data_IF_406324689514
#
_entry.id   IF_406324689514
#
_cell.length_a   1.000
_cell.length_b   1.000
_cell.length_c   1.000
_cell.angle_alpha   90.00
_cell.angle_beta   90.00
_cell.angle_gamma   90.00
#
_symmetry.space_group_name_H-M   'P 1'
#
loop_
_entity.id
_entity.type
_entity.pdbx_description
1 polymer ?
#
# COMPACT_ATOMS: atom_id res chain seq x y z
N UNK A 1 50.14 -60.31 -14.93
CA UNK A 1 50.10 -59.03 -13.97
C UNK A 1 50.29 -57.97 -14.82
N UNK A 2 49.30 -57.40 -15.76
CA UNK A 2 49.37 -56.17 -16.58
C UNK A 2 48.97 -55.43 -15.47
N UNK A 3 49.89 -54.35 -15.57
CA UNK A 3 49.36 -53.31 -14.78
C UNK A 3 49.22 -52.16 -16.20
N UNK A 4 47.47 -52.60 -15.79
CA UNK A 4 46.72 -51.35 -16.77
C UNK A 4 47.31 -49.72 -16.21
N UNK A 5 47.76 -48.97 -17.38
CA UNK A 5 48.10 -47.74 -17.16
C UNK A 5 46.85 -46.50 -16.77
N UNK A 6 47.06 -46.02 -15.63
CA UNK A 6 46.37 -45.06 -15.33
C UNK A 6 45.23 -44.28 -16.42
N UNK A 7 44.37 -44.29 -16.58
CA UNK A 7 43.68 -43.46 -17.94
C UNK A 7 44.28 -41.90 -17.39
N UNK A 8 44.91 -41.18 -17.64
CA UNK A 8 44.34 -39.77 -17.66
C UNK A 8 43.35 -39.30 -17.90
N UNK A 9 42.16 -39.32 -16.93
CA UNK A 9 41.19 -38.52 -17.21
C UNK A 9 40.96 -37.44 -17.96
N UNK A 10 40.96 -36.96 -18.27
CA UNK A 10 41.00 -35.37 -19.03
C UNK A 10 40.79 -34.32 -18.07
N UNK A 11 41.60 -33.16 -18.06
CA UNK A 11 41.64 -32.25 -17.28
C UNK A 11 39.97 -31.74 -16.91
N UNK A 12 39.04 -31.79 -18.01
CA UNK A 12 37.94 -31.41 -17.95
C UNK A 12 36.64 -32.43 -17.49
N UNK A 13 37.19 -34.05 -17.53
CA UNK A 13 36.16 -34.93 -16.99
C UNK A 13 36.55 -35.17 -15.24
N UNK A 14 37.77 -34.94 -14.94
CA UNK A 14 38.26 -34.93 -13.64
C UNK A 14 37.14 -33.34 -13.16
N UNK A 15 37.75 -32.40 -13.26
CA UNK A 15 36.79 -31.11 -12.68
C UNK A 15 35.50 -31.54 -12.94
N UNK A 16 34.90 -31.91 -13.57
CA UNK A 16 33.28 -32.15 -14.35
C UNK A 16 32.63 -33.36 -12.95
N UNK A 17 33.53 -34.29 -12.88
CA UNK A 17 33.69 -35.71 -11.88
C UNK A 17 33.21 -34.86 -10.19
N UNK A 18 34.10 -33.99 -10.04
CA UNK A 18 34.53 -33.58 -8.67
C UNK A 18 33.21 -32.44 -8.51
N UNK A 19 32.38 -31.36 -9.23
CA UNK A 19 31.57 -30.59 -9.96
C UNK A 19 30.01 -31.54 -9.25
N UNK A 20 30.53 -32.41 -9.81
CA UNK A 20 28.73 -33.23 -9.71
C UNK A 20 29.15 -33.76 -8.39
N UNK A 21 29.65 -34.00 -7.89
CA UNK A 21 29.77 -34.26 -6.36
C UNK A 21 28.91 -33.48 -5.25
N UNK A 22 30.14 -32.27 -5.51
CA UNK A 22 29.01 -31.08 -4.95
C UNK A 22 28.09 -30.64 -5.38
N UNK A 23 27.32 -30.90 -6.83
CA UNK A 23 26.34 -30.41 -6.70
C UNK A 23 25.22 -31.62 -6.12
N UNK A 24 25.27 -32.50 -5.93
CA UNK A 24 24.75 -33.93 -5.45
C UNK A 24 24.50 -33.69 -4.17
N UNK A 25 25.79 -33.45 -3.86
CA UNK A 25 26.14 -32.75 -2.10
C UNK A 25 24.91 -31.76 -1.49
N UNK A 26 25.15 -30.68 -2.37
CA UNK A 26 24.78 -29.79 -2.13
C UNK A 26 23.03 -30.05 -2.59
N UNK A 27 22.35 -30.27 -3.42
CA UNK A 27 21.28 -30.46 -3.28
C UNK A 27 20.45 -31.57 -2.14
N UNK A 28 20.98 -32.66 -1.61
CA UNK A 28 20.93 -33.47 -0.57
C UNK A 28 20.34 -32.66 0.47
N UNK A 29 21.37 -31.59 1.14
CA UNK A 29 21.06 -30.59 2.22
C UNK A 29 20.15 -30.06 1.70
N UNK A 30 20.22 -28.77 0.67
CA UNK A 30 19.01 -28.50 0.74
C UNK A 30 17.39 -28.84 0.45
N UNK A 31 17.72 -29.90 0.03
CA UNK A 31 16.18 -30.75 0.05
C UNK A 31 15.87 -31.02 1.44
N UNK A 32 16.63 -31.43 2.09
CA UNK A 32 16.97 -31.95 3.82
C UNK A 32 16.50 -30.40 4.63
N UNK A 33 16.83 -29.01 4.86
CA UNK A 33 16.03 -27.94 4.79
C UNK A 33 15.30 -27.44 4.37
N UNK A 34 14.86 -27.28 3.30
CA UNK A 34 13.78 -27.14 2.41
C UNK A 34 13.00 -28.04 3.26
N UNK A 35 12.43 -29.07 3.39
CA UNK A 35 11.69 -30.23 4.06
C UNK A 35 11.72 -29.57 5.70
N UNK A 36 12.71 -29.48 6.88
CA UNK A 36 12.45 -29.19 7.92
C UNK A 36 11.87 -27.47 7.76
N UNK A 37 12.53 -26.99 7.30
CA UNK A 37 11.56 -25.27 6.58
C UNK A 37 10.15 -25.46 6.29
N UNK A 38 9.85 -26.39 5.58
CA UNK A 38 8.41 -26.41 5.54
C UNK A 38 7.56 -26.98 6.90
N UNK A 39 8.27 -27.74 7.55
CA UNK A 39 7.84 -28.25 9.05
C UNK A 39 7.42 -27.32 9.99
N UNK A 40 8.23 -26.08 9.90
CA UNK A 40 8.96 -25.48 10.88
C UNK A 40 7.26 -23.81 10.32
N UNK A 41 7.21 -24.15 9.35
CA UNK A 41 6.39 -22.90 8.44
C UNK A 41 4.94 -23.05 9.25
N UNK A 42 4.45 -24.76 9.50
CA UNK A 42 3.51 -25.56 9.28
C UNK A 42 2.85 -25.30 11.05
N UNK A 43 3.88 -25.33 11.74
CA UNK A 43 4.06 -25.11 12.91
C UNK A 43 3.92 -23.97 13.44
N UNK A 44 4.40 -22.71 13.18
CA UNK A 44 4.31 -21.36 13.20
C UNK A 44 2.72 -21.36 12.94
N UNK A 45 2.16 -21.74 11.93
CA UNK A 45 1.03 -21.05 11.17
C UNK A 45 0.54 -21.87 12.17
N UNK A 46 0.60 -23.33 13.15
CA UNK A 46 -0.82 -23.76 13.91
C UNK A 46 -0.68 -22.90 15.25
N UNK A 47 0.44 -22.47 15.54
CA UNK A 47 0.93 -21.48 16.71
C UNK A 47 -0.16 -19.72 16.48
N UNK A 48 0.59 -20.09 15.17
CA UNK A 48 0.19 -17.98 15.41
C UNK A 48 -1.16 -17.68 15.25
N UNK A 49 -2.36 -18.24 15.62
CA UNK A 49 -3.76 -18.35 16.05
C UNK A 49 -4.30 -17.90 14.79
N UNK A 50 -6.01 -17.59 15.25
CA UNK A 50 -6.64 -16.62 14.32
C UNK A 50 -6.75 -15.68 14.71
N UNK A 51 -6.01 -14.20 13.55
CA UNK A 51 -5.95 -13.09 13.63
C UNK A 51 -7.03 -12.50 13.12
N UNK A 52 -7.56 -11.38 14.38
CA UNK A 52 -8.76 -10.53 14.36
C UNK A 52 -8.92 -9.74 12.65
N UNK A 53 -9.81 -9.84 11.99
CA UNK A 53 -9.94 -9.29 10.87
C UNK A 53 -10.16 -7.69 10.98
N UNK A 54 -8.87 -6.96 10.84
CA UNK A 54 -9.26 -5.70 10.84
C UNK A 54 -10.16 -4.58 10.16
N UNK A 55 -10.95 -4.21 10.40
CA UNK A 55 -12.12 -3.80 9.61
C UNK A 55 -11.78 -2.72 8.81
N UNK A 56 -12.30 -2.56 7.18
CA UNK A 56 -12.06 -1.50 6.53
C UNK A 56 -13.02 0.10 6.85
N UNK A 57 -12.60 0.39 7.65
CA UNK A 57 -13.04 1.54 8.21
C UNK A 57 -12.17 2.90 8.02
N UNK A 58 -12.58 3.92 6.92
CA UNK A 58 -12.16 5.15 6.87
C UNK A 58 -12.27 5.86 8.63
N UNK A 59 -11.02 5.88 8.92
CA UNK A 59 -10.79 7.23 10.22
C UNK A 59 -10.56 8.30 10.18
N UNK A 60 -10.60 9.27 10.84
CA UNK A 60 -10.11 10.58 10.96
C UNK A 60 -8.42 10.92 9.73
N UNK A 61 -8.79 12.06 9.41
CA UNK A 61 -7.48 12.47 8.88
C UNK A 61 -6.56 10.94 7.95
N UNK A 62 -6.92 11.20 6.91
CA UNK A 62 -6.39 9.82 6.19
C UNK A 62 -4.95 11.13 5.82
N UNK A 63 -4.17 9.78 5.04
CA UNK A 63 -3.04 10.32 4.83
C UNK A 63 -2.89 11.17 3.76
N UNK A 64 -2.28 12.25 3.08
CA UNK A 64 -2.17 12.87 1.79
C UNK A 64 -1.01 12.75 1.07
N UNK A 65 -1.43 12.02 -0.19
CA UNK A 65 -0.68 11.79 -1.05
C UNK A 65 0.03 13.14 -2.08
N UNK A 66 1.05 13.92 -1.72
CA UNK A 66 1.67 14.83 -2.41
C UNK A 66 2.89 13.97 -3.41
N UNK A 67 3.16 15.44 -4.20
CA UNK A 67 3.72 14.76 -5.22
C UNK A 67 5.23 14.00 -4.20
N UNK A 68 6.06 14.73 -3.94
CA UNK A 68 7.48 14.64 -3.01
C UNK A 68 7.45 13.08 -2.20
N UNK A 69 6.05 12.99 -1.83
CA UNK A 69 6.10 11.42 -1.25
C UNK A 69 5.43 10.39 -2.19
N UNK A 70 4.99 10.57 -3.69
CA UNK A 70 4.80 9.98 -4.60
C UNK A 70 6.42 9.69 -5.37
N UNK A 71 7.28 10.88 -5.80
CA UNK A 71 8.79 10.92 -5.56
C UNK A 71 9.41 10.14 -5.34
N UNK A 72 9.41 10.08 -3.77
CA UNK A 72 10.51 9.26 -2.16
C UNK A 72 10.17 8.12 -2.63
N UNK A 73 8.62 7.34 -3.16
CA UNK A 73 8.53 5.60 -2.98
C UNK A 73 8.26 5.91 -4.21
N UNK A 74 8.60 6.45 -5.47
CA UNK A 74 8.84 6.13 -6.71
C UNK A 74 7.72 5.52 -7.51
N UNK A 75 6.52 6.05 -6.85
CA UNK A 75 4.98 6.23 -7.25
C UNK A 75 4.89 5.83 -8.87
N UNK A 76 4.78 4.61 -9.82
CA UNK A 76 5.00 4.73 -11.26
C UNK A 76 3.48 5.18 -11.73
N UNK A 77 2.26 5.16 -11.31
CA UNK A 77 1.17 5.77 -11.60
C UNK A 77 0.25 5.80 -9.83
N UNK A 78 -0.32 7.46 -10.16
CA UNK A 78 -1.65 7.33 -9.12
C UNK A 78 -2.56 8.34 -9.91
N UNK A 79 -3.86 7.73 -10.11
CA UNK A 79 -4.91 8.51 -10.72
C UNK A 79 -6.18 7.90 -10.50
N UNK A 80 -7.51 7.93 -11.38
CA UNK A 80 -8.66 8.06 -10.44
C UNK A 80 -8.95 6.16 -10.58
N UNK A 81 -7.93 5.35 -11.34
CA UNK A 81 -8.17 4.28 -11.30
C UNK A 81 -7.12 3.18 -11.05
N UNK A 82 -6.03 3.78 -11.00
CA UNK A 82 -4.74 2.88 -10.70
C UNK A 82 -3.68 3.83 -9.81
N UNK A 83 -3.28 2.53 -8.56
CA UNK A 83 -2.35 3.43 -7.88
C UNK A 83 -0.85 2.25 -7.84
N UNK A 84 -0.57 2.85 -8.18
CA UNK A 84 0.70 1.93 -8.89
C UNK A 84 2.20 2.45 -8.37
N UNK A 85 3.07 1.38 -7.25
CA UNK A 85 4.65 1.73 -6.85
C UNK A 85 5.40 0.84 -6.97
N UNK A 86 6.25 0.80 -6.56
CA UNK A 86 7.46 -0.32 -6.51
C UNK A 86 8.06 -0.36 -5.33
N UNK A 87 8.10 -1.36 -4.52
CA UNK A 87 8.46 -1.02 -3.11
C UNK A 87 10.45 -1.62 -3.43
N UNK A 88 11.02 -0.41 -3.37
CA UNK A 88 12.56 -0.88 -3.11
C UNK A 88 13.27 -1.76 -2.09
N UNK A 89 13.79 -2.48 -2.68
CA UNK A 89 14.38 -3.55 -1.16
C UNK A 89 15.69 -3.20 -1.59
N UNK A 90 16.41 -2.15 -0.45
CA UNK A 90 17.61 -2.36 -0.26
C UNK A 90 18.37 -3.68 0.25
N UNK A 91 18.05 -4.46 0.86
CA UNK A 91 18.21 -5.85 1.28
C UNK A 91 18.91 -6.43 0.43
N UNK A 92 18.17 -6.39 -0.98
CA UNK A 92 18.73 -7.25 -1.87
C UNK A 92 19.76 -6.78 -2.66
N UNK A 93 20.48 -5.48 -2.57
CA UNK A 93 22.08 -4.67 -2.69
C UNK A 93 23.19 -5.85 -1.76
N UNK A 94 22.46 -5.84 -0.38
CA UNK A 94 23.03 -6.33 0.14
C UNK A 94 23.46 -7.89 0.26
N UNK A 95 22.38 -8.47 0.54
CA UNK A 95 22.10 -9.72 -0.28
C UNK A 95 23.03 -10.18 -1.43
N UNK A 96 22.95 -9.70 -2.40
CA UNK A 96 23.61 -10.10 -3.34
C UNK A 96 25.38 -9.86 -3.08
N UNK A 97 25.87 -8.92 -2.23
CA UNK A 97 26.85 -8.42 -1.89
C UNK A 97 27.75 -9.99 -0.91
N UNK A 98 26.70 -10.12 0.08
CA UNK A 98 27.11 -11.48 0.69
C UNK A 98 26.99 -12.75 0.38
N UNK A 99 25.58 -12.75 -0.92
CA UNK A 99 26.17 -14.40 -1.43
C UNK A 99 27.32 -14.38 -2.18
N UNK A 100 27.70 -13.14 -3.39
CA UNK A 100 28.76 -13.03 -3.93
C UNK A 100 30.06 -13.72 -3.39
N UNK A 101 30.01 -12.47 -2.08
CA UNK A 101 31.24 -13.05 -1.01
C UNK A 101 31.35 -14.67 -0.62
N UNK A 102 30.52 -15.62 -0.37
CA UNK A 102 30.30 -16.40 0.07
C UNK A 102 30.12 -17.70 -1.17
N UNK A 103 30.32 -17.41 -2.05
CA UNK A 103 30.22 -17.93 -3.50
C UNK A 103 31.74 -18.02 -3.79
N UNK A 104 32.16 -16.63 -3.52
CA UNK A 104 33.98 -16.62 -4.03
C UNK A 104 34.69 -17.41 -2.98
N UNK A 105 34.53 -17.24 -1.85
CA UNK A 105 35.28 -17.78 -0.98
C UNK A 105 35.00 -19.25 -0.90
N UNK A 106 33.71 -20.30 -1.46
CA UNK A 106 33.40 -21.96 -1.66
C UNK A 106 34.05 -22.05 -2.93
N UNK A 107 34.45 -21.24 -4.09
CA UNK A 107 35.42 -21.52 -5.08
C UNK A 107 36.74 -21.58 -4.62
N UNK A 108 37.12 -20.69 -4.01
CA UNK A 108 38.31 -20.65 -3.48
C UNK A 108 38.47 -21.68 -2.75
N UNK A 109 38.06 -22.12 -1.58
CA UNK A 109 38.23 -23.37 -1.44
C UNK A 109 38.10 -24.99 -2.03
N UNK A 110 37.70 -25.10 -3.02
CA UNK A 110 37.36 -25.41 -3.93
C UNK A 110 38.50 -26.06 -4.98
N UNK A 111 38.82 -24.80 -5.03
CA UNK A 111 40.27 -25.05 -6.09
C UNK A 111 41.24 -25.18 -5.56
N UNK A 112 41.22 -24.81 -4.42
CA UNK A 112 42.45 -25.22 -3.19
C UNK A 112 42.59 -26.65 -2.89
N UNK A 113 41.31 -27.50 -2.47
CA UNK A 113 41.11 -28.53 -2.36
C UNK A 113 40.58 -29.67 -3.10
N UNK A 114 40.66 -29.42 -4.86
CA UNK A 114 40.10 -30.27 -5.39
C UNK A 114 40.78 -31.56 -5.11
N UNK A 115 42.30 -31.74 -5.41
CA UNK A 115 42.85 -32.93 -5.55
C UNK A 115 42.66 -33.41 -3.95
N UNK A 116 42.45 -33.03 -2.60
CA UNK A 116 41.78 -33.97 -1.86
C UNK A 116 40.49 -34.61 -1.56
N UNK A 117 40.54 -35.89 -1.67
CA UNK A 117 39.07 -36.39 -1.77
C UNK A 117 38.39 -36.62 -0.71
N UNK A 118 39.08 -35.89 0.47
CA UNK A 118 38.31 -36.30 1.65
C UNK A 118 38.08 -34.64 2.43
N UNK A 119 38.47 -34.08 1.35
CA UNK A 119 37.64 -32.34 1.83
C UNK A 119 36.34 -32.38 2.42
N UNK A 120 36.28 -31.28 2.96
CA UNK A 120 34.58 -31.21 3.72
C UNK A 120 34.15 -30.07 2.38
N UNK A 121 34.65 -29.60 1.71
CA UNK A 121 34.14 -29.04 0.34
C UNK A 121 33.23 -30.20 0.14
N UNK A 122 33.26 -31.24 -0.24
CA UNK A 122 32.35 -32.42 -1.06
C UNK A 122 31.22 -32.99 0.06
N UNK A 123 31.14 -32.54 1.49
CA UNK A 123 30.28 -32.83 2.08
C UNK A 123 29.24 -31.87 2.07
N UNK A 124 27.97 -32.42 2.25
CA UNK A 124 26.76 -31.65 2.29
C UNK A 124 26.77 -30.67 3.00
N UNK A 125 26.92 -30.48 3.69
CA UNK A 125 26.47 -28.90 4.77
C UNK A 125 27.46 -27.75 3.88
N UNK A 126 28.23 -28.28 3.64
CA UNK A 126 29.60 -27.20 3.51
C UNK A 126 29.14 -26.59 1.59
N UNK A 127 29.52 -27.88 0.69
CA UNK A 127 28.96 -27.39 -0.37
C UNK A 127 27.27 -26.92 -0.64
N UNK A 128 26.52 -27.04 -0.09
CA UNK A 128 25.04 -26.47 0.12
C UNK A 128 25.31 -25.32 0.45
N UNK A 129 26.03 -24.88 1.86
CA UNK A 129 25.93 -23.45 1.97
C UNK A 129 26.95 -22.76 1.14
N UNK A 130 27.90 -23.08 1.29
CA UNK A 130 28.89 -22.31 0.48
C UNK A 130 29.48 -22.00 -0.81
N UNK A 131 28.49 -23.08 -2.00
CA UNK A 131 28.40 -23.16 -2.93
C UNK A 131 27.10 -23.31 -3.59
N UNK A 132 26.52 -24.27 -3.47
CA UNK A 132 25.22 -24.10 -4.17
C UNK A 132 24.33 -23.26 -3.60
N UNK A 133 23.57 -23.62 -2.34
CA UNK A 133 22.78 -22.25 -1.69
C UNK A 133 23.19 -20.55 -2.14
N UNK A 134 24.53 -20.18 -2.21
CA UNK A 134 24.41 -18.81 -2.56
C UNK A 134 24.24 -18.74 -4.43
N UNK A 135 25.05 -19.63 -5.05
CA UNK A 135 24.55 -19.86 -6.91
C UNK A 135 23.08 -19.81 -6.92
N UNK A 136 22.65 -20.53 -5.91
CA UNK A 136 20.95 -20.20 -6.29
C UNK A 136 20.27 -19.12 -5.95
N UNK A 137 20.56 -18.11 -4.46
CA UNK A 137 20.41 -17.27 -4.27
C UNK A 137 21.06 -15.78 -5.34
N UNK A 138 21.76 -15.93 -5.89
CA UNK A 138 22.77 -15.05 -6.86
C UNK A 138 21.57 -14.94 -8.05
N UNK A 139 21.12 -16.55 -8.96
CA UNK A 139 20.40 -16.81 -9.98
C UNK A 139 19.05 -15.78 -9.62
N UNK A 140 18.36 -16.23 -8.22
CA UNK A 140 17.43 -16.08 -7.91
C UNK A 140 17.09 -14.41 -8.37
N UNK A 141 17.97 -13.73 -7.02
CA UNK A 141 18.24 -12.31 -7.77
C UNK A 141 18.60 -11.56 -8.88
N UNK A 142 18.97 -12.23 -9.74
CA UNK A 142 19.24 -12.01 -11.35
C UNK A 142 18.25 -11.99 -11.65
N UNK A 143 17.26 -13.10 -11.80
CA UNK A 143 15.88 -13.05 -12.31
C UNK A 143 14.64 -12.16 -11.24
N UNK A 144 14.75 -12.07 -10.35
CA UNK A 144 13.83 -10.88 -9.21
C UNK A 144 13.18 -9.76 -10.31
N UNK A 145 12.34 -10.00 -10.16
CA UNK A 145 11.09 -8.72 -10.81
C UNK A 145 10.82 -7.82 -9.79
N UNK A 146 10.70 -6.84 -10.59
CA UNK A 146 10.44 -5.52 -9.56
C UNK A 146 9.21 -5.80 -8.59
N UNK A 147 9.29 -5.64 -7.25
CA UNK A 147 8.00 -5.48 -6.29
C UNK A 147 7.01 -4.63 -6.72
N UNK A 148 6.52 -4.95 -7.42
CA UNK A 148 5.35 -3.43 -7.53
C UNK A 148 3.80 -4.34 -7.61
N UNK A 149 3.04 -3.37 -6.59
CA UNK A 149 2.17 -3.15 -6.61
C UNK A 149 1.26 -2.69 -7.36
N UNK A 150 -0.32 -2.70 -7.37
CA UNK A 150 -1.16 -2.47 -8.52
C UNK A 150 -2.48 -2.40 -7.54
N UNK A 151 -2.99 -1.49 -7.19
CA UNK A 151 -4.13 -0.70 -6.38
C UNK A 151 -5.01 -1.07 -7.85
N UNK A 152 -6.10 -1.73 -8.39
CA UNK A 152 -7.35 -1.09 -9.10
C UNK A 152 -8.78 -0.78 -8.39
N UNK A 153 -8.69 0.10 -8.55
CA UNK A 153 -9.76 1.22 -7.77
C UNK A 153 -11.34 0.50 -8.29
N UNK A 154 -10.99 0.68 -9.59
CA UNK A 154 -12.68 0.33 -10.87
C UNK A 154 -12.31 -1.24 -10.27
N UNK A 155 -12.24 -2.15 -10.23
CA UNK A 155 -12.45 -3.76 -9.97
C UNK A 155 -12.24 -3.82 -8.45
N UNK A 156 -11.94 -2.94 -7.72
CA UNK A 156 -11.70 -3.49 -5.75
C UNK A 156 -10.79 -4.19 -5.45
N UNK A 157 -9.60 -4.82 -6.07
CA UNK A 157 -8.24 -5.72 -6.43
C UNK A 157 -7.59 -5.24 -6.42
N UNK A 158 -5.95 -5.55 -5.59
CA UNK A 158 -4.86 -5.52 -5.32
C UNK A 158 -4.23 -6.31 -5.68
N UNK A 159 -3.04 -6.21 -6.58
CA UNK A 159 -1.98 -7.52 -7.41
C UNK A 159 -1.10 -7.27 -6.49
N UNK A 160 -0.56 -8.07 -5.63
CA UNK A 160 0.64 -8.37 -4.78
C UNK A 160 1.72 -8.56 -5.99
N UNK A 161 3.33 -8.25 -5.42
CA UNK A 161 4.30 -8.79 -6.19
C UNK A 161 4.66 -9.93 -5.87
N UNK A 162 5.55 -10.71 -6.69
CA UNK A 162 6.22 -12.15 -6.37
C UNK A 162 7.10 -12.12 -4.82
N UNK A 163 6.79 -12.79 -3.86
CA UNK A 163 7.41 -12.48 -2.93
C UNK A 163 7.90 -14.12 -2.73
N UNK A 164 8.97 -14.21 -2.90
CA UNK A 164 9.99 -15.43 -2.69
C UNK A 164 9.51 -16.44 -4.05
N UNK A 165 9.08 -17.51 -3.51
CA UNK A 165 8.69 -18.92 -4.92
C UNK A 165 7.30 -18.67 -4.71
N UNK A 166 6.33 -17.33 -4.10
CA UNK A 166 5.16 -17.54 -4.64
C UNK A 166 5.13 -16.34 -5.65
N UNK A 167 3.98 -16.66 -6.69
CA UNK A 167 3.97 -15.91 -7.82
C UNK A 167 2.86 -14.60 -7.81
N UNK A 168 3.06 -13.66 -8.66
CA UNK A 168 2.06 -12.57 -8.08
C UNK A 168 0.36 -13.01 -8.08
N UNK A 169 -0.15 -12.25 -7.34
CA UNK A 169 -1.27 -13.02 -7.17
C UNK A 169 -2.59 -11.85 -6.74
N UNK A 170 -3.43 -11.81 -7.29
CA UNK A 170 -4.44 -10.56 -7.64
C UNK A 170 -5.27 -11.32 -6.24
N UNK A 171 -5.99 -10.14 -5.59
CA UNK A 171 -7.06 -10.43 -4.46
C UNK A 171 -7.82 -9.43 -4.03
N UNK A 172 -9.25 -9.47 -3.78
CA UNK A 172 -10.36 -8.60 -3.31
C UNK A 172 -9.44 -7.28 -2.46
N UNK A 173 -9.75 -6.33 -2.76
CA UNK A 173 -9.78 -5.14 -1.74
C UNK A 173 -9.63 -5.99 0.03
N UNK A 174 -11.29 -6.26 -0.24
CA UNK A 174 -11.85 -6.73 0.82
C UNK A 174 -11.27 -8.02 2.31
N UNK A 175 -10.20 -8.30 1.10
CA UNK A 175 -9.47 -9.50 1.70
C UNK A 175 -8.26 -9.22 2.12
N UNK A 176 -7.68 -7.93 1.51
CA UNK A 176 -6.24 -7.42 2.36
C UNK A 176 -6.11 -7.18 3.93
N UNK A 177 -5.49 -7.48 4.60
CA UNK A 177 -5.23 -7.10 5.84
C UNK A 177 -3.84 -6.45 6.03
N UNK A 178 -3.98 -5.40 6.71
CA UNK A 178 -3.13 -4.48 7.43
C UNK A 178 -2.08 -5.08 7.82
N UNK A 179 -0.67 -4.71 7.82
CA UNK A 179 -0.14 -5.49 8.96
C UNK A 179 1.49 -4.58 9.44
N UNK A 180 1.72 -4.43 9.91
CA UNK A 180 3.18 -3.51 10.47
C UNK A 180 4.71 -4.60 10.83
N UNK A 181 5.45 -4.41 10.08
CA UNK A 181 7.02 -4.85 10.08
C UNK A 181 7.90 -4.07 11.14
N UNK A 182 8.20 -4.52 12.24
CA UNK A 182 9.28 -3.75 13.07
C UNK A 182 10.35 -4.10 12.06
N UNK A 183 11.40 -3.14 11.46
CA UNK A 183 12.70 -2.75 10.78
C UNK A 183 13.66 -3.41 11.84
N UNK A 184 14.48 -4.71 11.18
CA UNK A 184 16.11 -4.94 11.82
C UNK A 184 16.60 -4.00 11.90
N UNK A 185 17.00 -3.40 13.05
CA UNK A 185 17.80 -2.70 13.04
C UNK A 185 17.54 -1.46 13.16
N UNK A 186 16.42 -0.70 14.18
CA UNK A 186 17.04 0.82 14.68
C UNK A 186 16.31 1.73 13.74
N UNK A 187 15.74 1.49 12.08
CA UNK A 187 15.25 2.22 11.72
C UNK A 187 13.71 2.22 11.24
N UNK A 188 12.38 3.16 11.79
CA UNK A 188 11.29 2.86 11.05
C UNK A 188 10.70 1.61 11.02
N UNK A 189 9.49 1.39 11.64
CA UNK A 189 8.44 0.43 11.91
C UNK A 189 7.64 0.93 9.88
N UNK A 190 7.63 -0.05 9.38
CA UNK A 190 6.68 -0.05 7.88
C UNK A 190 5.36 -0.48 8.17
N UNK A 191 4.30 0.42 7.14
CA UNK A 191 3.03 0.39 7.39
C UNK A 191 3.23 -0.88 5.97
N UNK A 192 2.61 -2.63 6.17
CA UNK A 192 2.61 -3.60 5.30
C UNK A 192 1.37 -3.86 4.86
N UNK A 193 1.09 -4.52 3.59
CA UNK A 193 -0.09 -5.59 3.44
C UNK A 193 0.71 -6.92 3.47
N UNK A 194 -0.01 -7.62 4.43
CA UNK A 194 -0.04 -9.17 4.82
C UNK A 194 -0.35 -9.44 3.24
N UNK A 195 0.65 -10.51 2.98
CA UNK A 195 0.83 -11.64 2.08
C UNK A 195 -0.31 -12.41 1.64
N UNK A 196 -1.15 -12.82 0.68
CA UNK A 196 -2.63 -13.35 0.87
C UNK A 196 -2.20 -15.13 1.28
N UNK A 197 -1.22 -15.32 0.73
CA UNK A 197 -0.93 -16.83 1.36
C UNK A 197 0.39 -16.92 2.28
N UNK A 198 1.16 -16.20 2.35
CA UNK A 198 2.27 -16.44 3.03
C UNK A 198 2.21 -15.58 4.49
N UNK A 199 1.32 -14.81 4.80
CA UNK A 199 1.01 -14.13 6.15
C UNK A 199 2.43 -12.88 5.97
N UNK A 200 3.32 -12.96 5.00
CA UNK A 200 4.61 -12.38 5.20
C UNK A 200 4.11 -10.57 5.00
N UNK A 201 4.72 -10.06 5.91
CA UNK A 201 4.26 -8.23 5.75
C UNK A 201 5.40 -8.34 4.75
N UNK A 202 4.76 -7.63 3.90
CA UNK A 202 5.25 -6.59 2.45
C UNK A 202 5.36 -5.19 2.73
N UNK A 203 6.11 -4.36 2.77
CA UNK A 203 6.16 -3.12 2.64
C UNK A 203 5.74 -2.22 1.76
N UNK A 204 4.73 -1.45 2.00
CA UNK A 204 3.76 -0.59 1.10
C UNK A 204 3.99 0.24 1.20
N UNK A 205 3.76 2.09 0.22
CA UNK A 205 3.68 3.26 0.08
C UNK A 205 3.23 3.53 1.42
N UNK A 206 3.86 3.79 2.53
CA UNK A 206 3.65 4.38 3.79
C UNK A 206 4.96 4.56 4.78
N UNK A 207 5.28 5.50 5.60
CA UNK A 207 5.76 5.71 6.94
C UNK A 207 4.87 4.66 8.57
N UNK A 208 5.79 4.96 9.19
CA UNK A 208 4.93 4.11 10.49
C UNK A 208 3.65 5.41 10.85
N UNK A 209 2.71 5.01 9.92
CA UNK A 209 1.63 5.92 10.45
C UNK A 209 0.21 5.13 10.37
N UNK A 210 -0.83 5.22 11.20
CA UNK A 210 -1.87 4.96 11.25
C UNK A 210 -3.03 5.53 9.91
N UNK A 211 -2.61 6.43 9.58
CA UNK A 211 -3.14 7.23 8.85
C UNK A 211 -3.36 7.19 7.14
N UNK A 212 -2.26 6.10 7.02
CA UNK A 212 -2.30 5.37 6.01
C UNK A 212 -3.27 4.39 5.31
N UNK A 213 -3.86 3.56 6.18
CA UNK A 213 -4.46 2.25 6.29
C UNK A 213 -6.20 3.32 5.73
N UNK A 214 -6.72 4.04 6.35
CA UNK A 214 -7.77 4.99 6.23
C UNK A 214 -7.37 5.54 4.62
N UNK A 215 -6.44 6.00 4.12
CA UNK A 215 -5.73 6.22 3.24
C UNK A 215 -6.36 5.34 1.60
N UNK A 216 -5.60 3.91 2.19
CA UNK A 216 -6.07 2.70 1.28
C UNK A 216 -7.53 2.37 1.11
N UNK A 217 -8.13 2.20 2.12
CA UNK A 217 -9.98 2.29 1.97
C UNK A 217 -10.54 3.31 1.63
N UNK A 218 -10.04 4.46 1.91
CA UNK A 218 -10.75 5.70 0.61
C UNK A 218 -10.61 5.75 -0.67
N UNK A 219 -9.26 5.25 -0.88
CA UNK A 219 -8.55 5.19 -2.34
C UNK A 219 -9.58 4.37 -2.98
N UNK A 220 -9.64 3.20 -2.33
CA UNK A 220 -10.47 1.47 -2.88
C UNK A 220 -11.59 2.01 -2.78
N UNK A 221 -12.11 2.72 -1.93
CA UNK A 221 -13.86 3.06 -2.18
C UNK A 221 -14.07 3.92 -3.27
N UNK A 222 -14.38 2.90 -4.32
CA UNK A 222 -14.80 3.96 -5.82
C UNK A 222 -15.92 4.56 -5.73
N UNK A 223 -16.93 4.74 -5.08
CA UNK A 223 -18.05 5.64 -4.94
C UNK A 223 -17.61 6.88 -3.92
N UNK A 224 -16.58 6.95 -3.67
CA UNK A 224 -15.77 8.11 -3.02
C UNK A 224 -15.55 8.83 -3.63
N UNK A 225 -14.90 10.42 -2.78
CA UNK A 225 -14.36 11.17 -3.63
C UNK A 225 -12.93 10.51 -3.62
N UNK A 226 -11.47 11.13 -4.30
CA UNK A 226 -10.09 10.56 -4.21
C UNK A 226 -9.78 11.00 -3.30
N UNK A 227 -8.56 10.53 -2.47
CA UNK A 227 -8.22 10.73 -1.46
C UNK A 227 -7.29 12.16 -1.07
N UNK A 228 -7.13 13.14 -0.58
CA UNK A 228 -6.12 14.29 -0.68
C UNK A 228 -4.74 14.00 -1.20
N UNK A 229 -4.47 15.18 -1.52
CA UNK A 229 -3.33 15.43 -2.11
C UNK A 229 -3.58 15.30 -3.88
N UNK A 230 -1.78 16.19 -4.31
CA UNK A 230 -1.69 16.39 -5.44
C UNK A 230 -1.71 15.94 -6.31
N UNK A 231 -1.23 14.38 -6.03
CA UNK A 231 -1.12 13.51 -7.22
C UNK A 231 -2.53 13.30 -8.06
N UNK A 232 -3.66 13.65 -7.19
CA UNK A 232 -5.01 13.18 -7.52
C UNK A 232 -5.67 14.65 -8.18
N UNK A 233 -5.44 15.60 -7.67
CA UNK A 233 -5.79 16.89 -8.42
C UNK A 233 -6.41 17.07 -9.71
N UNK A 234 -5.63 16.37 -10.83
CA UNK A 234 -5.77 16.60 -12.20
C UNK A 234 -7.40 15.50 -12.40
N UNK A 235 -7.67 14.51 -11.51
CA UNK A 235 -8.69 13.47 -11.74
C UNK A 235 -9.61 13.70 -10.97
N UNK A 236 -9.28 14.53 -9.93
CA UNK A 236 -10.90 14.89 -9.17
C UNK A 236 -12.48 15.03 -9.76
N UNK A 237 -11.94 16.30 -10.83
CA UNK A 237 -13.41 16.52 -11.87
C UNK A 237 -13.72 15.27 -12.98
N UNK A 238 -12.91 14.39 -12.92
CA UNK A 238 -13.27 13.43 -13.66
C UNK A 238 -13.83 12.07 -13.29
N UNK A 239 -13.19 12.28 -11.80
CA UNK A 239 -13.72 11.14 -10.94
C UNK A 239 -15.36 11.42 -10.43
N UNK A 240 -15.75 13.12 -10.27
CA UNK A 240 -16.77 13.51 -10.12
C UNK A 240 -17.76 13.23 -10.87
N UNK A 241 -17.74 13.30 -12.38
CA UNK A 241 -18.27 13.67 -13.40
C UNK A 241 -19.33 11.56 -13.80
N UNK A 242 -17.65 10.92 -13.58
CA UNK A 242 -18.01 9.38 -13.60
C UNK A 242 -19.32 9.16 -12.61
N UNK A 243 -18.88 9.44 -11.25
CA UNK A 243 -19.87 9.41 -9.94
C UNK A 243 -21.31 9.65 -10.08
N UNK A 244 -21.01 10.75 -11.20
CA UNK A 244 -22.45 11.56 -11.31
C UNK A 244 -23.27 11.09 -12.36
N UNK A 245 -22.90 10.11 -13.44
CA UNK A 245 -23.13 9.53 -14.21
C UNK A 245 -23.74 8.65 -13.61
N UNK A 246 -23.38 7.74 -12.83
CA UNK A 246 -23.45 6.77 -11.94
C UNK A 246 -24.60 6.58 -11.27
N UNK A 247 -24.83 8.33 -10.82
CA UNK A 247 -26.26 8.32 -9.90
C UNK A 247 -25.80 8.30 -8.49
N UNK A 248 -23.95 8.60 -7.95
CA UNK A 248 -23.53 8.83 -6.72
C UNK A 248 -24.11 7.70 -6.01
N UNK A 249 -23.27 6.19 -6.49
CA UNK A 249 -23.64 5.28 -5.54
C UNK A 249 -23.22 5.06 -4.26
N UNK A 250 -24.09 4.09 -3.54
CA UNK A 250 -23.51 3.83 -1.91
C UNK A 250 -22.00 3.49 -1.59
N UNK A 251 -21.26 4.18 -0.53
CA UNK A 251 -20.08 3.95 -0.40
C UNK A 251 -19.91 2.40 -0.04
N UNK A 252 -19.06 1.50 -0.60
CA UNK A 252 -18.66 0.53 0.04
C UNK A 252 -18.08 -0.09 0.76
N UNK A 253 -17.49 1.07 1.69
CA UNK A 253 -16.62 1.06 2.80
C UNK A 253 -17.38 1.69 4.08
N UNK A 254 -17.74 1.69 5.77
CA UNK A 254 -18.15 2.46 6.27
C UNK A 254 -16.35 3.37 7.02
N UNK A 255 -17.27 4.49 7.45
CA UNK A 255 -16.47 6.12 7.16
C UNK A 255 -16.90 6.35 9.15
N UNK A 256 -16.08 7.17 9.85
CA UNK A 256 -16.31 7.90 11.08
C UNK A 256 -16.24 9.46 10.94
N UNK A 257 -15.98 10.22 9.71
CA UNK A 257 -15.90 11.35 9.49
C UNK A 257 -16.80 11.87 8.11
N UNK A 258 -16.50 13.17 7.83
CA UNK A 258 -17.16 13.53 6.61
C UNK A 258 -16.54 13.56 5.91
N UNK A 259 -16.93 12.54 4.52
CA UNK A 259 -16.73 12.21 3.36
C UNK A 259 -17.32 12.57 2.13
N UNK A 260 -16.67 14.08 1.61
CA UNK A 260 -17.84 14.82 0.87
C UNK A 260 -17.07 14.83 -0.33
N UNK A 261 -17.30 15.46 -1.22
CA UNK A 261 -16.94 16.25 -2.50
C UNK A 261 -16.28 17.34 -2.16
N UNK A 262 -16.85 18.48 -1.24
CA UNK A 262 -16.64 19.59 -0.95
C UNK A 262 -15.76 19.75 0.17
N UNK A 263 -15.54 18.49 0.67
CA UNK A 263 -13.82 18.30 1.82
C UNK A 263 -12.74 17.86 1.33
N UNK A 264 -13.24 16.61 0.31
CA UNK A 264 -12.14 15.73 -0.32
C UNK A 264 -11.93 15.59 -1.53
N UNK A 265 -13.06 16.03 -2.32
CA UNK A 265 -13.52 15.60 -3.87
C UNK A 265 -12.85 17.30 -4.47
N UNK A 266 -14.31 16.99 -5.81
CA UNK A 266 -13.88 18.41 -6.74
C UNK A 266 -15.30 18.74 -6.31
N UNK A 267 -15.02 20.23 -5.82
CA UNK A 267 -16.09 21.51 -5.62
C UNK A 267 -16.86 21.73 -6.77
N UNK A 268 -18.06 20.74 -6.89
CA UNK A 268 -19.17 21.19 -8.01
C UNK A 268 -20.08 22.34 -7.99
N UNK A 269 -19.46 23.57 -8.06
CA UNK A 269 -20.05 24.73 -8.07
C UNK A 269 -19.96 25.41 -9.20
N UNK A 270 -20.79 27.20 -8.93
CA UNK A 270 -20.97 28.15 -10.40
C UNK A 270 -19.76 28.40 -10.38
N UNK A 271 -18.82 29.43 -11.34
CA UNK A 271 -17.82 29.88 -12.00
C UNK A 271 -17.67 31.02 -10.41
N UNK A 272 -18.87 31.79 -10.20
CA UNK A 272 -19.22 32.82 -9.48
C UNK A 272 -18.67 32.28 -7.91
N UNK A 273 -19.20 31.27 -8.00
CA UNK A 273 -18.96 30.50 -6.42
C UNK A 273 -17.57 29.96 -6.20
N UNK A 274 -17.19 29.90 -7.24
CA UNK A 274 -15.57 29.33 -7.06
C UNK A 274 -14.55 30.52 -6.81
N UNK A 275 -14.86 31.77 -7.62
CA UNK A 275 -14.31 32.58 -7.62
C UNK A 275 -14.51 33.86 -6.40
N UNK A 276 -15.69 33.30 -5.57
CA UNK A 276 -15.71 34.18 -3.95
C UNK A 276 -15.00 33.07 -2.93
N UNK A 277 -15.31 31.53 -3.33
CA UNK A 277 -14.33 30.50 -2.64
C UNK A 277 -12.69 30.92 -2.20
N UNK A 278 -12.49 31.35 -3.52
CA UNK A 278 -11.08 31.51 -3.43
C UNK A 278 -10.67 32.74 -2.70
N UNK A 279 -11.65 33.52 -1.94
CA UNK A 279 -11.46 34.76 -1.75
C UNK A 279 -11.49 34.71 -0.29
N UNK A 280 -11.97 33.57 0.27
CA UNK A 280 -12.04 33.04 1.76
C UNK A 280 -11.26 32.09 2.71
N UNK A 281 -10.75 32.64 3.52
CA UNK A 281 -9.59 32.34 4.06
C UNK A 281 -9.27 30.91 4.47
N UNK A 282 -10.59 30.56 5.05
CA UNK A 282 -10.78 28.90 5.45
C UNK A 282 -10.96 28.21 4.57
N UNK A 283 -10.97 26.41 4.92
CA UNK A 283 -11.63 25.67 3.78
C UNK A 283 -12.90 25.75 4.42
N UNK A 284 -14.16 24.70 3.13
CA UNK A 284 -15.49 24.35 3.65
C UNK A 284 -15.66 24.08 4.83
N UNK A 285 -14.75 23.06 5.00
CA UNK A 285 -14.73 22.24 6.46
C UNK A 285 -14.54 22.98 7.80
N UNK A 286 -13.66 24.06 7.68
CA UNK A 286 -13.95 24.70 8.82
C UNK A 286 -15.15 25.24 8.99
N UNK A 287 -16.00 25.98 8.27
CA UNK A 287 -17.59 26.56 8.31
C UNK A 287 -18.11 25.72 8.87
N UNK A 288 -18.39 23.83 8.11
CA UNK A 288 -19.19 23.15 8.34
C UNK A 288 -18.68 22.90 10.24
N UNK A 289 -17.32 22.58 10.33
CA UNK A 289 -17.05 22.26 12.19
C UNK A 289 -17.71 23.13 12.82
N UNK A 290 -17.69 24.20 12.59
CA UNK A 290 -18.75 25.75 13.40
C UNK A 290 -19.73 25.27 13.28
N UNK A 291 -20.64 25.10 12.23
CA UNK A 291 -22.41 24.78 12.34
C UNK A 291 -22.51 23.48 12.85
N UNK A 292 -21.73 22.44 13.27
CA UNK A 292 -21.49 21.43 13.90
C UNK A 292 -21.81 21.61 15.53
N UNK A 293 -20.88 21.88 15.57
CA UNK A 293 -20.50 22.65 17.22
C UNK A 293 -21.74 23.09 17.62
N UNK A 294 -22.61 24.74 16.65
CA UNK A 294 -23.63 24.90 16.86
C UNK A 294 -24.78 24.15 17.15
N UNK A 295 -25.18 23.20 16.46
CA UNK A 295 -26.02 22.32 15.89
C UNK A 295 -25.87 21.63 17.71
N UNK A 296 -24.26 20.89 18.35
CA UNK A 296 -24.55 20.15 19.35
C UNK A 296 -24.56 20.75 20.30
N UNK A 297 -24.35 22.57 20.38
CA UNK A 297 -24.84 23.02 21.84
C UNK A 297 -25.97 23.60 22.12
N UNK A 298 -27.15 23.31 20.90
CA UNK A 298 -28.47 24.23 20.61
C UNK A 298 -29.21 22.19 20.76
N UNK A 299 -29.07 21.54 21.31
CA UNK A 299 -29.36 19.88 21.25
C UNK A 299 -30.15 19.56 19.38
N UNK A 300 -29.87 20.18 18.74
CA UNK A 300 -29.83 19.85 17.44
C UNK A 300 -29.38 18.79 16.69
N UNK A 301 -29.92 17.43 16.88
CA UNK A 301 -29.33 16.30 16.47
C UNK A 301 -29.41 15.92 14.93
N UNK A 302 -27.49 15.17 14.62
CA UNK A 302 -27.46 15.32 13.18
C UNK A 302 -26.76 13.67 13.35
N UNK A 303 -28.23 12.85 12.61
CA UNK A 303 -27.90 11.78 12.65
C UNK A 303 -26.67 11.23 12.18
N UNK A 304 -26.63 11.59 10.88
CA UNK A 304 -25.04 11.66 9.97
C UNK A 304 -24.44 12.56 9.60
N UNK A 305 -22.76 12.72 9.96
CA UNK A 305 -22.36 13.61 9.55
C UNK A 305 -22.38 14.24 8.02
N UNK A 306 -22.79 13.57 6.68
CA UNK A 306 -23.12 13.74 5.53
C UNK A 306 -24.71 14.69 5.17
N UNK A 307 -25.74 14.40 6.53
CA UNK A 307 -26.75 15.59 6.67
C UNK A 307 -26.63 16.21 6.70
N UNK A 308 -25.47 17.25 7.45
CA UNK A 308 -25.24 18.65 7.56
C UNK A 308 -24.99 18.88 5.99
N UNK A 309 -25.15 19.73 4.78
CA UNK A 309 -24.92 19.61 3.60
C UNK A 309 -24.82 21.20 3.17
N UNK A 310 -23.73 21.73 2.63
CA UNK A 310 -24.16 22.61 2.35
C UNK A 310 -24.64 23.26 1.12
N UNK A 311 -25.43 24.48 0.89
CA UNK A 311 -26.27 24.72 -0.05
C UNK A 311 -25.35 25.47 -1.35
N UNK A 312 -24.42 26.51 -0.65
CA UNK A 312 -24.17 27.40 -0.96
C UNK A 312 -23.25 29.10 -0.56
N UNK A 313 -23.24 29.51 -1.03
CA UNK A 313 -23.17 31.05 -0.40
C UNK A 313 -24.22 32.16 -0.31
N UNK A 314 -24.28 32.39 0.65
CA UNK A 314 -24.95 34.07 0.44
C UNK A 314 -24.20 35.24 1.27
N UNK A 315 -24.54 35.78 0.02
CA UNK A 315 -23.37 37.34 0.56
C UNK A 315 -22.05 36.54 1.01
N UNK A 316 -21.60 36.91 2.43
CA UNK A 316 -20.03 35.88 2.94
C UNK A 316 -20.45 35.23 3.77
N UNK A 317 -21.83 34.36 3.81
CA UNK A 317 -22.39 33.53 4.56
C UNK A 317 -22.18 32.24 3.70
N UNK A 318 -21.49 31.12 4.62
CA UNK A 318 -21.83 29.77 4.37
C UNK A 318 -23.33 29.01 4.45
N UNK A 319 -23.92 28.60 3.89
CA UNK A 319 -25.09 28.18 4.37
C UNK A 319 -25.24 26.23 4.23
N UNK A 320 -25.33 26.28 5.25
CA UNK A 320 -26.04 24.89 5.45
C UNK A 320 -27.17 24.71 5.41
N UNK A 321 -27.73 23.06 5.71
CA UNK A 321 -28.61 23.21 5.38
C UNK A 321 -29.45 21.16 6.26
N UNK A 322 -29.82 20.75 6.99
CA UNK A 322 -30.00 19.57 7.15
C UNK A 322 -31.20 18.63 6.66
N UNK A 323 -30.89 17.74 5.76
CA UNK A 323 -31.32 17.00 5.10
C UNK A 323 -31.66 17.45 3.72
N UNK A 324 -31.05 18.40 2.93
CA UNK A 324 -30.66 18.84 1.71
C UNK A 324 -29.90 17.71 0.91
N UNK A 325 -30.35 17.84 -0.19
CA UNK A 325 -30.01 17.01 -1.55
C UNK A 325 -28.47 16.91 -1.56
N UNK A 326 -28.05 16.04 -1.32
CA UNK A 326 -26.13 15.99 -1.49
C UNK A 326 -26.14 15.83 -2.99
N UNK A 327 -25.04 16.64 -3.00
CA UNK A 327 -24.35 16.75 -4.70
C UNK A 327 -24.93 17.48 -5.58
N UNK A 328 -25.99 18.29 -5.12
CA UNK A 328 -26.23 19.54 -5.86
C UNK A 328 -24.93 20.60 -6.03
N UNK A 329 -25.52 21.34 -7.33
CA UNK A 329 -23.88 22.41 -7.69
C UNK A 329 -24.51 23.65 -6.88
N UNK A 330 -22.85 24.19 -6.17
CA UNK A 330 -23.09 24.99 -5.19
C UNK A 330 -23.02 26.22 -6.01
N UNK A 331 -23.99 27.25 -5.48
CA UNK A 331 -24.31 28.35 -6.02
C UNK A 331 -24.22 29.62 -5.30
N UNK A 332 -24.09 30.52 -5.88
CA UNK A 332 -24.11 32.22 -4.92
C UNK A 332 -25.70 32.17 -4.95
N UNK A 333 -26.03 32.25 -3.55
CA UNK A 333 -27.55 32.40 -3.59
C UNK A 333 -27.85 33.92 -3.90
N UNK A 334 -28.79 33.95 -4.50
CA UNK A 334 -28.81 35.80 -4.92
C UNK A 334 -29.98 36.43 -4.05
N UNK A 335 -31.63 35.66 -3.05
CA UNK A 335 -32.26 35.95 -2.46
C UNK A 335 -32.43 35.35 -1.04
N UNK A 336 -32.93 36.08 -0.02
CA UNK A 336 -32.93 35.38 1.37
C UNK A 336 -34.67 34.13 1.33
N UNK A 337 -35.09 34.07 0.08
CA UNK A 337 -36.17 33.28 0.24
C UNK A 337 -35.55 32.14 0.11
N UNK A 338 -34.74 31.29 0.02
CA UNK A 338 -34.13 30.22 0.37
C UNK A 338 -33.46 29.83 1.48
N UNK A 339 -33.20 30.90 2.10
CA UNK A 339 -33.13 30.99 3.89
C UNK A 339 -33.08 30.25 4.54
N UNK A 340 -34.77 29.90 4.74
CA UNK A 340 -35.11 29.08 5.98
C UNK A 340 -34.98 27.66 5.95
N UNK A 341 -34.77 27.57 7.38
CA UNK A 341 -34.60 26.22 8.26
C UNK A 341 -32.77 26.01 7.62
N UNK A 342 -31.82 26.99 7.63
CA UNK A 342 -30.48 27.29 7.00
C UNK A 342 -30.06 27.72 8.20
N UNK A 343 -29.01 27.36 8.49
CA UNK A 343 -27.36 27.58 9.65
C UNK A 343 -26.75 28.23 8.50
N UNK A 344 -26.20 29.86 8.90
CA UNK A 344 -25.38 30.80 8.23
C UNK A 344 -24.06 30.97 8.76
N UNK A 345 -23.07 30.70 8.68
CA UNK A 345 -21.62 30.48 8.69
C UNK A 345 -21.38 31.60 8.31
N UNK A 346 -20.64 32.96 9.06
CA UNK A 346 -20.25 34.08 8.83
C UNK A 346 -18.46 33.94 7.84
N UNK A 347 -18.35 34.29 6.78
CA UNK A 347 -16.94 33.39 6.40
C UNK A 347 -15.45 34.47 7.70
N UNK A 348 -15.99 35.75 7.67
CA UNK A 348 -15.06 36.77 8.65
C UNK A 348 -14.84 36.74 10.06
N UNK A 349 -16.60 36.40 10.46
CA UNK A 349 -16.36 36.20 11.98
C UNK A 349 -16.35 35.23 12.57
N UNK A 350 -16.43 34.05 11.91
CA UNK A 350 -16.97 32.40 12.41
C UNK A 350 -18.40 32.12 13.00
N UNK A 351 -19.36 33.26 13.25
CA UNK A 351 -20.73 33.42 14.09
C UNK A 351 -21.59 32.72 13.18
N UNK A 352 -22.18 31.37 13.70
CA UNK A 352 -23.19 30.88 12.90
C UNK A 352 -24.56 31.38 13.75
N UNK A 353 -25.63 31.61 12.80
CA UNK A 353 -26.62 31.96 13.32
C UNK A 353 -28.04 31.28 12.51
N UNK A 354 -28.92 30.35 12.89
CA UNK A 354 -29.75 29.64 12.85
C UNK A 354 -30.98 30.83 11.93
N UNK A 355 -31.18 30.29 11.12
CA UNK A 355 -32.65 31.18 9.88
C UNK A 355 -33.79 30.54 9.71
N UNK A 356 -34.90 30.63 10.79
CA UNK A 356 -36.10 30.04 10.59
C UNK A 356 -36.87 29.99 9.61
#
# INVERSE_FOLDING_TARGET
MEHYPARKFLLFEYLWGKLLIVFISGTIFLALLGVITIFLLIAMRIWSGKREKVKHIIYPFPAVLTTEIADLYKVERADDQFLIFTTSSEIRGFLIGIGAAILCTGIFLFCKEIDNPYSEIYWPPFSGAFILAPFILLISQVFAHKRRFVLDRMNGTVTFPRHLFFPRCTVPFSKVIPGYSKGTMNLAFRFCFLHPRTKAAIPVLAEYDSDWWPFYVLYMDKNRPLPQGEAFDPYREKDFLRRKAAGFPKPIYPNTILVTDAYMGYIYGTDEFKQRLSKIKHRIVHYYDRVSWYCQEHGIEIPNDNDLVLIGLWKKQFVFKLFAPENIEYIVIPDNTVLTDCFLCDSETDEVKFVK
#
